data_IF_095170677624
#
_entry.id   IF_095170677624
#
_cell.length_a   1.000
_cell.length_b   1.000
_cell.length_c   1.000
_cell.angle_alpha   90.00
_cell.angle_beta   90.00
_cell.angle_gamma   90.00
#
_symmetry.space_group_name_H-M   'P 1'
#
loop_
_entity.id
_entity.type
_entity.pdbx_description
1 polymer ?
#
# COMPACT_ATOMS: atom_id res chain seq x y z
N UNK A 1 -3.69 8.47 -58.95
CA UNK A 1 -4.96 9.05 -58.39
C UNK A 1 -5.37 8.67 -57.50
N UNK A 2 -5.13 7.47 -57.65
CA UNK A 2 -5.89 6.41 -55.73
C UNK A 2 -5.01 6.85 -54.82
N UNK A 3 -3.78 6.79 -54.54
CA UNK A 3 -2.86 6.93 -53.24
C UNK A 3 -3.39 8.16 -52.81
N UNK A 4 -3.51 9.44 -53.34
CA UNK A 4 -3.56 10.58 -52.33
C UNK A 4 -5.11 10.46 -52.14
N UNK A 5 -5.97 10.15 -52.82
CA UNK A 5 -7.63 9.88 -52.27
C UNK A 5 -7.58 8.71 -50.75
N UNK A 6 -7.03 7.18 -50.84
CA UNK A 6 -5.99 6.68 -50.02
C UNK A 6 -5.69 7.76 -48.34
N UNK A 7 -4.58 8.50 -48.62
CA UNK A 7 -4.32 9.20 -48.06
C UNK A 7 -5.03 10.52 -47.32
N UNK A 8 -6.09 10.87 -47.92
CA UNK A 8 -7.03 12.01 -47.46
C UNK A 8 -8.41 11.05 -46.60
N UNK A 9 -8.61 9.36 -47.23
CA UNK A 9 -9.58 8.58 -45.98
C UNK A 9 -9.04 8.41 -44.57
N UNK A 10 -7.70 7.92 -44.89
CA UNK A 10 -6.48 7.54 -43.48
C UNK A 10 -6.75 9.00 -43.08
N UNK A 11 -6.55 10.11 -43.18
CA UNK A 11 -6.25 11.34 -42.34
C UNK A 11 -8.02 11.68 -41.76
N UNK A 12 -9.05 11.22 -42.55
CA UNK A 12 -10.22 11.27 -41.86
C UNK A 12 -10.70 10.68 -40.77
N UNK A 13 -9.94 9.60 -41.04
CA UNK A 13 -10.31 8.29 -40.12
C UNK A 13 -9.67 8.91 -38.54
N UNK A 14 -8.48 9.13 -38.93
CA UNK A 14 -7.27 9.72 -37.78
C UNK A 14 -8.05 10.78 -36.88
N UNK A 15 -8.51 11.60 -37.85
CA UNK A 15 -9.34 12.87 -36.74
C UNK A 15 -10.50 12.71 -36.10
N UNK A 16 -11.16 11.67 -36.74
CA UNK A 16 -12.50 10.81 -36.41
C UNK A 16 -11.77 10.30 -34.77
N UNK A 17 -10.84 9.27 -34.96
CA UNK A 17 -10.36 8.85 -33.77
C UNK A 17 -10.38 9.41 -32.76
N UNK A 18 -9.03 10.83 -33.10
CA UNK A 18 -8.79 12.01 -32.08
C UNK A 18 -9.88 12.39 -31.38
N UNK A 19 -10.93 12.89 -32.41
CA UNK A 19 -12.01 13.75 -31.40
C UNK A 19 -12.76 12.85 -30.53
N UNK A 20 -13.06 11.70 -30.96
CA UNK A 20 -13.78 10.32 -29.96
C UNK A 20 -12.73 10.55 -28.73
N UNK A 21 -11.54 10.48 -28.62
CA UNK A 21 -10.77 10.44 -27.76
C UNK A 21 -10.52 11.12 -26.88
N UNK A 22 -11.36 12.95 -27.14
CA UNK A 22 -10.34 14.07 -26.44
C UNK A 22 -12.03 14.69 -26.13
N UNK A 23 -12.54 13.92 -26.77
CA UNK A 23 -14.37 14.27 -26.53
C UNK A 23 -14.38 15.48 -27.42
N UNK A 24 -14.19 15.59 -28.33
CA UNK A 24 -14.14 17.16 -29.24
C UNK A 24 -15.40 17.08 -29.98
N UNK A 25 -16.31 18.41 -29.82
CA UNK A 25 -17.81 19.00 -30.37
C UNK A 25 -16.81 19.19 -31.75
N UNK A 26 -15.82 19.63 -32.27
CA UNK A 26 -15.64 20.09 -33.27
C UNK A 26 -15.69 19.05 -34.61
N UNK A 27 -16.09 20.24 -35.78
CA UNK A 27 -15.73 19.69 -36.97
C UNK A 27 -14.45 19.97 -37.77
N UNK A 28 -14.06 21.20 -37.07
CA UNK A 28 -12.88 21.76 -37.78
C UNK A 28 -11.38 21.10 -37.56
N UNK A 29 -10.49 20.36 -38.15
CA UNK A 29 -9.40 19.68 -38.01
C UNK A 29 -8.35 20.45 -37.04
N UNK A 30 -8.45 22.00 -36.95
CA UNK A 30 -7.37 22.57 -36.43
C UNK A 30 -7.74 22.64 -34.65
N UNK A 31 -9.71 22.76 -34.84
CA UNK A 31 -10.29 23.18 -33.33
C UNK A 31 -10.32 21.52 -32.95
N UNK A 32 -10.03 19.91 -33.78
CA UNK A 32 -9.58 18.71 -33.28
C UNK A 32 -8.20 19.15 -32.19
N UNK A 33 -7.21 19.64 -32.86
CA UNK A 33 -5.91 19.41 -32.89
C UNK A 33 -5.98 20.28 -31.30
N UNK A 34 -6.41 21.70 -31.36
CA UNK A 34 -6.12 22.14 -30.21
C UNK A 34 -7.39 21.67 -29.11
N UNK A 35 -8.35 20.87 -29.09
CA UNK A 35 -9.01 20.20 -28.07
C UNK A 35 -8.17 19.18 -27.22
N UNK A 36 -7.77 18.54 -28.44
CA UNK A 36 -6.48 17.16 -28.42
C UNK A 36 -5.58 17.12 -27.06
N UNK A 37 -5.17 18.60 -27.62
CA UNK A 37 -3.66 19.58 -26.45
C UNK A 37 -4.36 19.78 -25.38
N UNK A 38 -5.52 20.94 -25.45
CA UNK A 38 -6.26 21.16 -24.14
C UNK A 38 -6.38 19.61 -23.21
N UNK A 39 -6.95 18.64 -23.77
CA UNK A 39 -7.26 17.31 -23.14
C UNK A 39 -5.94 16.61 -22.70
N UNK A 40 -4.59 16.65 -23.19
CA UNK A 40 -3.47 16.02 -22.51
C UNK A 40 -3.21 17.07 -21.52
N UNK A 41 -3.08 18.33 -22.09
CA UNK A 41 -2.78 19.23 -20.69
C UNK A 41 -3.77 19.13 -19.32
N UNK A 42 -4.79 18.78 -19.47
CA UNK A 42 -5.94 18.42 -18.40
C UNK A 42 -5.34 17.02 -17.99
N UNK A 43 -5.13 16.19 -18.68
CA UNK A 43 -4.78 14.94 -17.98
C UNK A 43 -3.38 15.06 -17.34
N UNK A 44 -2.36 16.38 -17.61
CA UNK A 44 -1.12 15.97 -17.23
C UNK A 44 -1.36 16.84 -15.73
N UNK A 45 -1.94 17.75 -15.54
CA UNK A 45 -2.66 18.64 -14.36
C UNK A 45 -2.84 17.24 -13.38
N UNK A 46 -3.98 16.86 -13.82
CA UNK A 46 -4.82 15.80 -12.80
C UNK A 46 -3.60 14.52 -12.30
N UNK A 47 -2.15 14.73 -13.32
CA UNK A 47 -1.65 13.22 -12.78
C UNK A 47 -0.22 13.60 -12.23
N UNK A 48 -0.65 15.12 -11.92
CA UNK A 48 0.75 16.10 -10.91
C UNK A 48 -0.34 16.13 -9.75
N UNK A 49 -1.39 16.56 -9.88
CA UNK A 49 -2.02 16.43 -8.59
C UNK A 49 -2.43 15.05 -7.70
N UNK A 50 -2.46 14.25 -8.32
CA UNK A 50 -2.26 12.59 -7.56
C UNK A 50 -0.88 12.30 -7.41
N UNK A 51 0.13 13.01 -7.92
CA UNK A 51 1.17 12.75 -7.08
C UNK A 51 1.80 13.36 -6.22
N UNK A 52 1.24 14.41 -6.08
CA UNK A 52 1.23 15.42 -4.80
C UNK A 52 0.43 14.57 -3.90
N UNK A 53 -0.68 14.30 -3.96
CA UNK A 53 -1.70 13.84 -2.96
C UNK A 53 -0.84 12.27 -1.94
N UNK A 54 -0.47 11.35 -3.74
CA UNK A 54 0.44 10.09 -2.82
C UNK A 54 1.52 10.52 -2.09
N UNK A 55 2.40 11.26 -2.80
CA UNK A 55 3.58 11.97 -1.95
C UNK A 55 3.35 12.26 -0.53
N UNK A 56 2.38 13.18 -0.60
CA UNK A 56 1.95 14.05 1.06
C UNK A 56 1.34 12.29 1.76
N UNK A 57 0.11 11.79 0.97
CA UNK A 57 -0.06 10.33 1.80
C UNK A 57 1.53 9.25 2.28
N UNK A 58 2.41 9.77 1.30
CA UNK A 58 3.24 9.22 1.70
C UNK A 58 4.50 9.94 2.86
N UNK A 59 4.57 10.85 3.18
CA UNK A 59 5.55 12.18 4.05
C UNK A 59 4.87 12.12 4.89
N UNK A 60 3.17 12.70 4.82
CA UNK A 60 2.04 12.45 5.93
C UNK A 60 1.93 11.37 6.17
N UNK A 61 2.38 9.97 6.61
CA UNK A 61 1.63 9.09 6.99
C UNK A 61 0.37 9.57 8.37
N UNK A 62 -0.28 9.65 8.18
CA UNK A 62 -1.86 9.20 9.14
C UNK A 62 -1.08 8.58 10.12
N UNK A 63 -1.09 8.79 11.32
CA UNK A 63 -0.23 8.24 12.52
C UNK A 63 -1.01 7.03 12.75
N UNK A 64 -0.07 6.06 12.27
CA UNK A 64 -0.47 4.23 12.87
C UNK A 64 -1.22 4.08 13.57
N UNK A 65 -1.63 3.65 14.17
CA UNK A 65 -1.89 3.77 15.95
C UNK A 65 -1.32 2.40 16.31
N UNK A 66 -0.38 2.14 16.78
CA UNK A 66 0.11 0.18 17.35
C UNK A 66 -0.93 -0.03 17.72
N UNK A 67 -1.41 -0.88 17.04
CA UNK A 67 -2.98 -2.23 17.63
C UNK A 67 -2.17 -3.35 17.80
N UNK A 68 -1.93 -3.68 19.04
CA UNK A 68 -1.81 -5.37 18.90
C UNK A 68 -3.22 -5.72 19.75
N UNK A 69 -3.26 -7.05 19.41
CA UNK A 69 -4.22 -8.05 19.61
C UNK A 69 -3.65 -9.36 19.70
N UNK A 70 -4.22 -10.02 21.44
CA UNK A 70 -3.86 -11.50 21.14
C UNK A 70 -5.03 -11.89 21.66
N UNK A 71 -5.07 -12.84 21.11
CA UNK A 71 -6.84 -13.76 21.57
C UNK A 71 -6.29 -15.23 21.84
N UNK A 72 -6.56 -15.83 22.57
CA UNK A 72 -6.57 -17.55 23.43
C UNK A 72 -7.08 -18.33 22.23
N UNK A 73 -6.44 -19.26 21.75
CA UNK A 73 -6.41 -20.21 20.68
C UNK A 73 -6.79 -21.19 21.63
N UNK A 74 -7.31 -22.82 20.86
CA UNK A 74 -7.01 -24.12 21.71
C UNK A 74 -5.53 -24.41 22.02
N UNK A 75 -4.81 -24.36 21.62
CA UNK A 75 -3.04 -25.04 22.06
C UNK A 75 -2.41 -23.59 21.93
N UNK A 76 -2.77 -21.96 22.24
CA UNK A 76 -1.79 -21.11 22.00
C UNK A 76 -2.62 -19.81 21.67
N UNK A 77 -1.88 -18.86 20.93
CA UNK A 77 -2.45 -17.74 20.87
C UNK A 77 -2.42 -17.23 19.40
N UNK A 78 -3.72 -16.39 19.01
CA UNK A 78 -3.23 -15.76 17.91
C UNK A 78 -3.20 -13.99 18.10
N UNK A 79 -1.68 -13.89 17.74
CA UNK A 79 -1.03 -12.41 17.70
C UNK A 79 -1.83 -11.64 16.63
N UNK A 80 -2.25 -10.63 16.18
CA UNK A 80 -2.25 -9.28 15.31
C UNK A 80 -1.95 -8.01 15.37
N UNK A 81 -0.84 -7.38 14.85
CA UNK A 81 -0.06 -6.80 15.76
C UNK A 81 -0.71 -5.38 14.07
N UNK A 82 -0.55 -4.49 14.58
CA UNK A 82 -0.72 -3.74 13.20
C UNK A 82 0.11 -2.40 13.72
N UNK A 83 1.33 -1.82 13.10
CA UNK A 83 1.88 -0.77 13.24
C UNK A 83 2.64 0.04 12.13
N UNK A 84 3.03 1.14 12.79
CA UNK A 84 4.26 2.07 11.57
C UNK A 84 4.96 0.90 11.34
N UNK A 85 5.63 0.48 9.24
CA UNK A 85 6.76 0.44 8.92
C UNK A 85 7.79 0.70 9.95
N UNK A 86 8.73 -0.19 10.39
CA UNK A 86 10.07 -0.11 10.41
C UNK A 86 11.07 -1.39 10.12
N UNK A 87 12.31 -0.81 10.46
CA UNK A 87 13.29 -2.01 10.01
C UNK A 87 12.84 -3.34 11.09
N UNK A 88 13.33 -4.24 10.93
CA UNK A 88 13.65 -5.41 11.47
C UNK A 88 12.75 -5.69 12.30
N UNK A 89 11.38 -4.99 11.92
CA UNK A 89 10.33 -5.50 13.30
C UNK A 89 9.72 -6.50 13.41
N UNK A 90 9.80 -7.35 11.99
CA UNK A 90 9.56 -8.68 12.04
C UNK A 90 10.38 -9.63 13.42
N UNK A 91 11.61 -9.30 13.28
CA UNK A 91 12.31 -10.26 13.75
C UNK A 91 12.19 -10.00 14.91
N UNK A 92 12.38 -8.58 15.37
CA UNK A 92 11.80 -8.31 17.40
C UNK A 92 10.71 -8.81 17.34
N UNK A 93 9.58 -8.86 16.86
CA UNK A 93 7.94 -9.39 17.23
C UNK A 93 8.63 -11.06 17.13
N UNK A 94 8.82 -11.54 16.33
CA UNK A 94 8.71 -13.11 16.69
C UNK A 94 9.83 -13.57 17.64
N UNK A 95 11.03 -12.85 18.03
CA UNK A 95 11.87 -12.92 18.92
C UNK A 95 10.94 -12.68 20.55
N UNK A 96 10.30 -11.56 20.17
CA UNK A 96 9.35 -11.60 21.73
C UNK A 96 8.50 -13.00 21.83
N UNK A 97 7.60 -13.58 21.03
CA UNK A 97 7.09 -14.85 20.98
C UNK A 97 8.45 -15.93 21.57
N UNK A 98 9.06 -16.46 20.94
CA UNK A 98 9.83 -17.36 20.96
C UNK A 98 10.42 -16.94 22.09
N UNK A 99 11.21 -16.44 22.50
CA UNK A 99 12.25 -16.03 23.38
C UNK A 99 11.89 -15.67 24.61
N UNK A 100 10.96 -14.72 24.76
CA UNK A 100 10.08 -13.50 25.57
C UNK A 100 8.92 -14.23 26.08
N UNK A 101 8.23 -15.28 25.56
CA UNK A 101 7.12 -15.80 25.98
C UNK A 101 7.14 -17.23 25.36
N UNK A 102 7.76 -18.27 25.29
CA UNK A 102 8.20 -19.22 24.97
C UNK A 102 7.28 -19.71 24.49
N UNK A 103 6.85 -19.28 23.06
CA UNK A 103 5.94 -19.69 22.38
C UNK A 103 6.29 -20.12 21.30
N UNK A 104 5.66 -21.42 20.28
CA UNK A 104 6.19 -21.54 19.00
C UNK A 104 5.64 -20.68 17.77
N UNK A 105 6.06 -20.44 16.88
CA UNK A 105 5.49 -19.69 16.01
C UNK A 105 5.59 -20.50 14.11
N UNK A 106 4.27 -21.45 14.80
CA UNK A 106 3.58 -22.08 13.86
C UNK A 106 3.55 -21.55 12.27
N UNK A 107 2.70 -20.24 12.21
CA UNK A 107 2.53 -19.70 11.24
C UNK A 107 2.55 -17.73 11.60
N UNK A 108 3.16 -17.73 10.36
CA UNK A 108 3.24 -16.00 10.05
C UNK A 108 3.05 -15.44 9.28
N UNK A 109 2.09 -14.76 8.82
CA UNK A 109 1.72 -14.04 7.72
C UNK A 109 1.80 -12.31 7.91
N UNK A 110 2.44 -11.97 7.18
CA UNK A 110 3.29 -10.48 7.12
C UNK A 110 2.90 -9.76 5.81
N UNK A 111 2.37 -8.68 6.02
CA UNK A 111 2.41 -7.66 4.72
C UNK A 111 2.80 -6.00 5.44
N UNK A 112 3.39 -5.30 4.68
CA UNK A 112 4.65 -4.60 4.55
C UNK A 112 4.41 -3.14 3.86
N UNK A 113 3.26 -2.89 2.90
CA UNK A 113 2.96 -2.14 1.59
C UNK A 113 3.09 -0.78 2.42
N UNK A 114 2.40 -0.53 3.27
CA UNK A 114 1.78 0.86 3.87
C UNK A 114 2.18 1.04 5.00
N UNK A 115 1.64 0.32 5.86
CA UNK A 115 1.96 -0.61 7.08
C UNK A 115 1.94 -1.46 7.36
N UNK A 116 2.82 -1.64 8.64
CA UNK A 116 3.54 -3.16 9.01
C UNK A 116 2.45 -3.80 10.11
N UNK A 117 1.66 -4.98 9.24
CA UNK A 117 0.96 -5.43 9.50
C UNK A 117 1.28 -7.12 9.45
N UNK A 118 1.40 -7.81 11.65
CA UNK A 118 1.53 -9.10 11.25
C UNK A 118 0.14 -10.36 11.43
N UNK A 119 -0.05 -10.94 11.40
CA UNK A 119 -0.44 -12.05 11.78
C UNK A 119 -0.17 -13.42 12.01
N UNK A 120 0.61 -13.48 13.65
CA UNK A 120 0.92 -14.85 13.95
C UNK A 120 0.39 -15.86 14.99
N UNK A 121 0.43 -17.04 14.62
CA UNK A 121 -0.31 -18.33 15.26
C UNK A 121 1.21 -18.47 15.89
N UNK A 122 0.91 -18.65 17.79
CA UNK A 122 1.84 -18.90 17.85
C UNK A 122 1.17 -20.61 19.43
N UNK A 123 2.10 -21.34 19.58
CA UNK A 123 1.44 -22.67 20.13
C UNK A 123 2.39 -22.32 21.51
N UNK A 124 1.24 -22.68 22.67
CA UNK A 124 2.18 -22.27 23.95
C UNK A 124 2.54 -23.70 24.07
N UNK A 125 3.72 -24.11 25.15
CA UNK A 125 4.24 -24.99 25.64
C UNK A 125 3.52 -25.26 27.10
N UNK A 126 3.07 -24.37 28.16
CA UNK A 126 2.42 -24.35 28.70
C UNK A 126 1.18 -23.61 28.84
N UNK A 127 -0.14 -24.18 28.98
CA UNK A 127 -1.57 -24.02 29.24
C UNK A 127 -1.88 -22.67 30.31
N UNK A 128 -1.24 -22.31 30.93
CA UNK A 128 -0.89 -21.38 32.09
C UNK A 128 -0.64 -19.80 31.54
N UNK A 129 -0.47 -19.92 30.60
CA UNK A 129 0.16 -18.62 29.44
C UNK A 129 -1.04 -17.59 30.05
N UNK A 130 -0.87 -16.04 29.98
CA UNK A 130 -1.61 -15.38 29.94
C UNK A 130 -1.55 -14.42 28.85
N UNK A 131 -2.54 -14.30 27.94
CA UNK A 131 -2.69 -13.36 26.72
C UNK A 131 -2.20 -11.91 27.07
N UNK A 132 -2.55 -10.98 28.60
CA UNK A 132 -1.77 -10.21 28.75
C UNK A 132 -0.41 -9.85 28.77
N UNK A 133 0.16 -11.31 29.61
CA UNK A 133 2.15 -11.23 29.44
C UNK A 133 2.77 -11.31 27.93
N UNK A 134 1.66 -12.05 26.91
CA UNK A 134 1.99 -11.52 25.97
C UNK A 134 2.07 -11.12 24.73
N UNK A 135 0.78 -10.07 24.88
CA UNK A 135 0.46 -8.50 24.41
C UNK A 135 1.77 -7.59 25.11
N UNK A 136 1.76 -7.49 25.86
CA UNK A 136 2.88 -6.78 26.94
C UNK A 136 4.61 -7.09 26.37
N UNK A 137 4.92 -8.34 26.46
CA UNK A 137 5.90 -8.50 25.55
C UNK A 137 5.96 -8.05 23.98
N UNK A 138 5.42 -8.43 23.26
CA UNK A 138 5.05 -7.80 21.95
C UNK A 138 5.00 -6.16 21.80
N UNK A 139 4.14 -5.40 22.72
CA UNK A 139 4.45 -4.20 22.99
C UNK A 139 5.94 -3.25 23.37
N UNK A 140 6.31 -4.64 24.12
CA UNK A 140 7.60 -3.58 24.52
C UNK A 140 8.55 -4.64 23.39
N UNK A 141 8.49 -5.05 22.53
CA UNK A 141 9.43 -5.10 21.48
C UNK A 141 9.42 -4.38 20.49
N UNK A 142 8.29 -3.88 20.37
CA UNK A 142 7.52 -2.76 18.83
C UNK A 142 8.03 -1.42 19.85
N UNK A 143 8.25 -1.33 21.07
CA UNK A 143 8.73 0.40 22.01
C UNK A 143 10.75 -0.08 21.59
N UNK A 144 10.98 -0.98 21.52
CA UNK A 144 12.78 -1.06 21.85
C UNK A 144 12.89 -0.81 20.62
N UNK A 145 11.99 -1.42 19.43
CA UNK A 145 12.68 -1.26 18.02
C UNK A 145 11.92 0.25 17.44
N UNK A 146 11.23 1.00 18.34
CA UNK A 146 10.91 2.54 17.67
C UNK A 146 12.41 3.08 18.64
N UNK A 147 13.06 3.12 19.51
CA UNK A 147 13.85 3.96 20.03
C UNK A 147 15.21 3.13 19.44
N UNK A 148 15.37 2.12 18.92
CA UNK A 148 17.00 1.49 18.66
C UNK A 148 17.15 2.36 17.31
N UNK A 149 16.54 2.87 16.15
CA UNK A 149 16.79 2.81 14.75
C UNK A 149 18.15 3.81 14.71
N UNK A 150 18.97 3.96 16.07
CA UNK A 150 19.95 5.49 15.93
C UNK A 150 21.24 4.83 15.71
N UNK A 151 21.68 3.33 15.56
CA UNK A 151 22.83 2.94 15.10
C UNK A 151 22.96 2.22 14.18
#
# INVERSE_FOLDING_TARGET
MASRVQRRVALRRKFKLLRSLTHSKSVMKSSIILDALDYINKLKIKWEALTLEYANLIHNPIQVPTVVKVEKIEKGFLVRVTCKNRKDLHVSIIEALEVTSGLDVIHAKISCNHSYCIEAIAEAQDQNQDARDVNEAVFTAIAKNANGGDR
#
